data_IF_033387421986
#
_entry.id   IF_033387421986
#
_cell.length_a   1.000
_cell.length_b   1.000
_cell.length_c   1.000
_cell.angle_alpha   90.00
_cell.angle_beta   90.00
_cell.angle_gamma   90.00
#
_symmetry.space_group_name_H-M   'P 1'
#
loop_
_entity.id
_entity.type
_entity.pdbx_description
1 polymer ?
#
# COMPACT_ATOMS: atom_id res chain seq x y z
N UNK A 1 13.67 3.68 -19.63
CA UNK A 1 13.80 2.65 -18.47
C UNK A 1 13.05 3.11 -17.18
N UNK A 2 12.12 2.65 -16.80
CA UNK A 2 11.72 3.08 -15.37
C UNK A 2 12.30 2.72 -14.16
N UNK A 3 12.58 4.03 -13.46
CA UNK A 3 13.45 3.61 -12.54
C UNK A 3 12.90 3.24 -10.91
N UNK A 4 13.48 3.06 -9.72
CA UNK A 4 12.84 2.81 -8.46
C UNK A 4 11.68 3.86 -8.07
N UNK A 5 12.15 5.31 -8.62
CA UNK A 5 11.14 6.53 -8.21
C UNK A 5 10.08 6.12 -9.10
N UNK A 6 9.73 5.64 -10.24
CA UNK A 6 8.88 5.72 -11.13
C UNK A 6 7.65 4.42 -10.19
N UNK A 7 8.33 3.16 -10.17
CA UNK A 7 7.25 2.50 -9.54
C UNK A 7 7.08 2.62 -7.96
N UNK A 8 7.80 3.44 -7.58
CA UNK A 8 7.47 3.71 -6.07
C UNK A 8 6.55 5.04 -6.08
N UNK A 9 6.32 5.68 -7.18
CA UNK A 9 5.13 6.79 -7.15
C UNK A 9 4.06 5.79 -7.51
N UNK A 10 3.67 5.34 -8.87
CA UNK A 10 3.02 3.87 -9.20
C UNK A 10 2.23 3.66 -7.78
N UNK A 11 3.17 3.40 -6.55
CA UNK A 11 2.45 2.21 -5.62
C UNK A 11 1.99 3.16 -4.37
N UNK A 12 2.98 4.66 -4.36
CA UNK A 12 1.95 5.43 -3.48
C UNK A 12 0.64 5.88 -4.16
N UNK A 13 0.34 6.12 -5.39
CA UNK A 13 -0.95 6.30 -6.18
C UNK A 13 -1.86 5.36 -5.45
N UNK A 14 -1.80 4.10 -5.98
CA UNK A 14 -2.31 2.57 -5.51
C UNK A 14 -2.59 2.53 -3.93
N UNK A 15 -1.67 2.98 -3.12
CA UNK A 15 -1.96 3.21 -1.93
C UNK A 15 -2.94 4.45 -1.51
N UNK A 16 -2.93 5.63 -2.30
CA UNK A 16 -4.12 6.78 -1.92
C UNK A 16 -5.76 6.06 -2.22
N UNK A 17 -5.71 5.37 -3.55
CA UNK A 17 -7.19 5.20 -3.51
C UNK A 17 -7.16 3.60 -2.87
N UNK A 18 -6.39 2.92 -2.19
CA UNK A 18 -6.54 1.60 -1.22
C UNK A 18 -6.98 2.32 0.10
N UNK A 19 -6.44 3.16 0.61
CA UNK A 19 -6.69 3.81 2.04
C UNK A 19 -8.19 4.64 1.62
N UNK A 20 -8.55 5.13 0.77
CA UNK A 20 -10.01 5.26 0.58
C UNK A 20 -10.72 4.32 0.46
N UNK A 21 -10.54 3.24 -0.33
CA UNK A 21 -11.54 1.91 -0.39
C UNK A 21 -11.64 1.52 1.44
N UNK A 22 -10.26 1.33 1.83
CA UNK A 22 -10.54 0.65 2.92
C UNK A 22 -11.21 1.74 4.25
N UNK A 23 -11.12 3.32 3.92
CA UNK A 23 -11.50 4.18 4.90
C UNK A 23 -13.03 3.77 4.74
N UNK A 24 -13.60 3.75 2.89
CA UNK A 24 -15.00 4.10 3.43
C UNK A 24 -16.14 2.67 3.31
N UNK A 25 -14.91 1.49 3.18
CA UNK A 25 -15.52 -0.01 3.72
C UNK A 25 -15.21 -0.25 5.45
N UNK A 26 -14.72 0.44 5.95
CA UNK A 26 -14.59 0.03 7.37
C UNK A 26 -13.77 -1.10 7.23
N UNK A 27 -12.55 -0.43 6.82
CA UNK A 27 -11.31 -1.72 7.44
C UNK A 27 -10.95 -2.16 8.82
N UNK A 28 -10.82 -0.67 9.40
CA UNK A 28 -10.91 -0.31 10.88
C UNK A 28 -11.60 -0.94 11.83
N UNK A 29 -12.63 -1.54 11.50
CA UNK A 29 -13.70 -2.95 11.87
C UNK A 29 -13.72 -4.27 11.77
N UNK A 30 -13.70 -4.50 10.78
CA UNK A 30 -13.48 -5.33 9.89
C UNK A 30 -12.20 -6.48 9.84
N UNK A 31 -10.99 -5.66 9.69
CA UNK A 31 -9.86 -5.96 10.06
C UNK A 31 -9.69 -7.38 10.91
N UNK A 32 -9.33 -8.72 11.17
CA UNK A 32 -9.47 -9.36 11.94
C UNK A 32 -7.89 -9.80 12.92
N UNK A 33 -6.66 -8.77 12.72
CA UNK A 33 -5.66 -8.49 13.46
C UNK A 33 -5.82 -7.40 14.74
N UNK A 34 -6.50 -6.36 13.92
CA UNK A 34 -6.06 -5.20 14.81
C UNK A 34 -7.69 -4.01 14.27
N UNK A 35 -8.25 -4.35 15.49
CA UNK A 35 -9.51 -3.32 16.03
C UNK A 35 -9.15 -1.78 16.27
N UNK A 36 -9.90 -0.86 15.47
CA UNK A 36 -9.31 0.04 16.61
C UNK A 36 -10.42 1.27 15.90
N UNK A 37 -10.89 2.34 16.66
CA UNK A 37 -11.70 3.44 16.40
C UNK A 37 -11.01 4.03 14.88
N UNK A 38 -12.65 4.79 14.39
CA UNK A 38 -12.07 5.06 12.76
C UNK A 38 -10.99 6.70 12.91
N UNK A 39 -10.90 7.41 13.96
CA UNK A 39 -10.20 8.46 13.59
C UNK A 39 -8.73 7.98 13.88
N UNK A 40 -8.30 7.09 15.09
CA UNK A 40 -7.13 6.55 14.88
C UNK A 40 -6.55 5.92 13.16
N UNK A 41 -7.44 5.21 12.72
CA UNK A 41 -6.89 4.98 11.32
C UNK A 41 -7.62 5.74 10.50
N UNK A 42 -7.90 6.84 10.41
CA UNK A 42 -7.84 7.93 9.97
C UNK A 42 -6.50 8.61 10.17
N UNK A 43 -6.11 9.03 11.01
CA UNK A 43 -5.01 9.89 11.58
C UNK A 43 -3.44 8.88 11.21
N UNK A 44 -3.53 7.37 10.60
CA UNK A 44 -2.31 6.68 10.90
C UNK A 44 -2.38 6.60 9.35
N UNK A 45 -3.42 6.57 8.38
CA UNK A 45 -3.54 6.58 6.74
C UNK A 45 -2.76 7.87 6.16
N UNK A 46 -3.41 9.05 6.90
CA UNK A 46 -2.42 10.44 6.44
C UNK A 46 -1.13 10.38 7.10
N UNK A 47 -0.95 10.27 8.21
CA UNK A 47 0.47 10.02 8.40
C UNK A 47 1.51 8.89 7.61
N UNK A 48 0.50 7.80 7.27
CA UNK A 48 1.62 6.81 6.68
C UNK A 48 1.84 7.52 4.88
N UNK A 49 0.97 7.56 3.97
CA UNK A 49 0.56 8.60 2.95
C UNK A 49 1.68 9.71 2.85
N UNK A 50 1.54 10.72 4.17
CA UNK A 50 2.34 11.59 4.17
C UNK A 50 4.05 11.27 4.48
N UNK A 51 4.30 10.11 5.28
CA UNK A 51 5.91 9.72 5.18
C UNK A 51 6.06 9.52 3.88
N UNK A 52 5.26 8.68 3.40
CA UNK A 52 5.70 7.84 1.79
C UNK A 52 6.00 9.21 0.84
N UNK A 53 4.89 9.91 1.21
CA UNK A 53 5.18 11.55 -0.18
C UNK A 53 6.36 12.03 0.35
N UNK A 54 6.54 12.19 1.43
CA UNK A 54 7.80 12.95 1.87
C UNK A 54 9.72 12.45 1.28
N UNK A 55 9.17 10.90 1.87
CA UNK A 55 10.36 10.53 0.91
C UNK A 55 10.01 10.41 -0.57
N UNK A 56 9.34 10.62 -1.30
CA UNK A 56 9.45 10.56 -3.00
C UNK A 56 10.21 11.92 -2.76
N UNK A 57 9.20 13.03 -2.08
CA UNK A 57 9.30 14.54 -2.38
C UNK A 57 10.70 14.97 -1.99
N UNK A 58 11.26 14.54 -1.10
CA UNK A 58 12.38 14.80 -0.21
C UNK A 58 13.72 14.34 -1.14
N UNK A 59 14.40 14.66 -1.93
CA UNK A 59 15.64 14.13 -2.94
C UNK A 59 16.88 13.72 -1.67
N UNK A 60 16.98 14.66 -0.55
CA UNK A 60 18.09 14.43 -0.15
C UNK A 60 17.22 13.34 1.42
N UNK A 61 16.50 12.85 1.27
CA UNK A 61 15.28 11.91 2.10
C UNK A 61 16.62 10.55 3.03
N UNK A 62 17.09 11.15 4.38
CA UNK A 62 17.99 9.63 4.70
C UNK A 62 17.54 8.14 4.16
N UNK A 63 18.53 7.80 3.64
CA UNK A 63 18.11 6.13 2.92
C UNK A 63 16.66 6.10 2.44
N UNK A 64 16.63 6.99 1.07
CA UNK A 64 15.61 6.88 0.40
C UNK A 64 15.30 5.71 -0.78
N UNK A 65 16.27 5.49 -1.27
CA UNK A 65 16.16 4.28 -2.22
C UNK A 65 15.88 3.20 -1.25
N UNK A 66 16.58 2.79 -0.08
CA UNK A 66 15.83 1.77 0.47
C UNK A 66 14.67 1.85 0.99
N UNK A 67 14.37 2.61 1.71
CA UNK A 67 12.98 3.09 2.26
C UNK A 67 12.06 2.76 0.23
N UNK A 68 12.31 3.30 -0.41
CA UNK A 68 11.63 3.30 -1.92
C UNK A 68 11.28 1.29 -2.08
N UNK A 69 12.60 0.87 -1.97
CA UNK A 69 11.87 -0.69 -2.28
C UNK A 69 11.58 -1.78 -1.42
N UNK A 70 12.00 -0.99 0.01
CA UNK A 70 10.98 -1.40 1.08
C UNK A 70 9.80 -1.26 1.03
N UNK A 71 8.91 -0.03 1.10
CA UNK A 71 7.82 0.67 0.56
C UNK A 71 6.81 -0.42 -0.59
N UNK A 72 7.93 -0.29 -1.40
CA UNK A 72 7.36 -1.71 -2.90
C UNK A 72 6.80 -3.11 -2.48
N UNK A 73 8.20 -3.72 -1.42
CA UNK A 73 7.68 -4.81 -0.63
C UNK A 73 6.53 -4.81 0.15
N UNK A 74 6.22 -3.83 1.05
CA UNK A 74 5.54 -3.71 1.70
C UNK A 74 3.86 -3.67 1.52
N UNK A 75 4.10 -2.68 0.10
CA UNK A 75 2.50 -2.42 -0.61
C UNK A 75 1.95 -4.36 -1.14
N UNK A 76 3.49 -4.70 -1.75
CA UNK A 76 2.99 -6.22 -1.98
C UNK A 76 2.73 -7.01 -1.18
N UNK A 77 3.54 -6.94 0.27
CA UNK A 77 2.53 -7.69 1.26
C UNK A 77 1.37 -7.41 1.57
N UNK A 78 0.89 -6.28 1.58
CA UNK A 78 -0.26 -5.65 1.94
C UNK A 78 -1.51 -6.62 0.96
N UNK A 79 -0.86 -6.39 -0.48
CA UNK A 79 -1.60 -6.90 -1.27
C UNK A 79 -2.05 -8.45 -1.40
N UNK A 80 -0.85 -9.09 -1.11
CA UNK A 80 -1.27 -10.39 -0.79
C UNK A 80 -2.31 -10.68 0.38
N UNK A 81 -1.74 -9.97 1.02
CA UNK A 81 -2.67 -10.45 2.63
C UNK A 81 -4.25 -9.85 2.33
N UNK A 82 -4.36 -8.84 1.20
CA UNK A 82 -5.80 -8.94 1.13
C UNK A 82 -6.72 -9.73 0.29
N UNK A 83 -5.69 -10.21 -0.98
CA UNK A 83 -6.13 -11.59 -1.35
C UNK A 83 -6.65 -12.42 -0.70
N UNK A 84 -5.41 -12.95 0.05
CA UNK A 84 -5.29 -14.35 0.72
C UNK A 84 -6.45 -14.07 2.09
N UNK A 85 -6.78 -13.11 3.35
CA UNK A 85 -7.62 -13.08 3.20
C UNK A 85 -9.38 -12.71 2.71
N UNK A 86 -9.57 -12.53 1.42
CA UNK A 86 -10.60 -12.47 0.41
C UNK A 86 -10.97 -14.20 0.04
N UNK A 87 -9.78 -14.77 -0.19
CA UNK A 87 -9.71 -15.88 -0.37
C UNK A 87 -10.33 -17.58 0.93
N UNK A 88 -9.89 -17.23 2.02
CA UNK A 88 -9.94 -17.49 2.91
C UNK A 88 -11.52 -17.01 3.40
N UNK A 89 -12.07 -15.61 3.37
CA UNK A 89 -13.49 -15.51 4.30
C UNK A 89 -14.71 -15.96 3.09
N UNK A 90 -14.46 -15.79 2.06
CA UNK A 90 -15.36 -15.92 1.07
C UNK A 90 -16.34 -14.34 0.79
N UNK A 91 -15.97 -13.49 1.29
CA UNK A 91 -17.05 -12.22 1.24
C UNK A 91 -15.92 -11.31 0.81
N UNK A 92 -16.55 -9.84 0.71
CA UNK A 92 -15.97 -8.51 0.19
C UNK A 92 -15.56 -8.72 1.80
N UNK A 93 -14.18 -8.33 1.26
CA UNK A 93 -12.60 -7.54 2.64
C UNK A 93 -12.12 -6.08 2.03
N UNK A 94 -11.99 -5.09 2.84
CA UNK A 94 -11.95 -4.03 2.66
C UNK A 94 -10.68 -3.83 1.77
N UNK A 95 -10.06 -3.11 1.08
CA UNK A 95 -9.00 -3.10 0.01
C UNK A 95 -9.00 -4.07 -0.96
N UNK A 96 -9.56 -4.83 -1.29
CA UNK A 96 -9.55 -5.99 -2.07
C UNK A 96 -10.14 -5.74 -3.65
N UNK A 97 -10.31 -4.69 -3.80
CA UNK A 97 -10.54 -4.24 -5.00
C UNK A 97 -9.30 -3.56 -5.47
N UNK A 98 -8.52 -2.70 -4.87
CA UNK A 98 -6.90 -2.10 -4.82
C UNK A 98 -6.39 -2.95 -4.79
N UNK A 99 -6.23 -4.17 -3.88
CA UNK A 99 -4.79 -5.58 -3.65
C UNK A 99 -4.60 -5.66 -4.76
N UNK A 100 -4.67 -6.64 -5.91
CA UNK A 100 -4.55 -6.93 -7.17
C UNK A 100 -3.81 -5.81 -7.91
N UNK A 101 -3.55 -5.09 -7.73
CA UNK A 101 -2.37 -3.77 -8.58
C UNK A 101 -1.76 -3.89 -7.83
N UNK A 102 -1.40 -3.63 -6.39
CA UNK A 102 -0.07 -3.72 -5.91
C UNK A 102 0.79 -5.20 -6.77
N UNK A 103 -0.07 -6.06 -6.79
CA UNK A 103 0.90 -7.33 -7.41
C UNK A 103 1.10 -7.44 -8.88
N UNK A 104 -0.05 -6.67 -9.71
CA UNK A 104 0.76 -6.26 -10.88
C UNK A 104 1.21 -5.26 -11.23
N UNK A 105 1.82 -4.02 -10.25
CA UNK A 105 2.61 -3.49 -10.31
C UNK A 105 4.23 -4.16 -9.81
N UNK A 106 3.75 -4.65 -8.77
CA UNK A 106 4.87 -5.15 -8.09
C UNK A 106 6.05 -6.13 -9.31
N UNK A 107 4.84 -7.28 -10.08
CA UNK A 107 5.24 -8.02 -11.24
C UNK A 107 6.20 -7.24 -12.41
N UNK A 108 5.35 -6.00 -12.74
CA UNK A 108 6.06 -5.14 -13.70
C UNK A 108 7.64 -4.63 -13.18
N UNK A 109 7.79 -3.82 -11.55
CA UNK A 109 8.48 -3.52 -11.52
C UNK A 109 9.69 -4.63 -11.29
N UNK A 110 10.08 -6.07 -10.55
CA UNK A 110 10.62 -6.96 -10.56
C UNK A 110 11.16 -7.69 -12.00
N UNK A 111 10.03 -7.41 -12.97
CA UNK A 111 10.71 -7.89 -14.30
C UNK A 111 11.37 -6.83 -15.01
N UNK A 112 11.35 -5.84 -14.86
CA UNK A 112 12.46 -4.87 -14.57
C UNK A 112 13.81 -5.16 -14.24
N UNK A 113 13.73 -5.10 -12.86
CA UNK A 113 14.84 -5.66 -12.19
C UNK A 113 15.71 -6.50 -12.48
N UNK A 114 15.15 -7.57 -12.97
CA UNK A 114 16.13 -8.71 -13.98
C UNK A 114 16.82 -8.81 -15.41
#
# INVERSE_FOLDING_TARGET
MYDIETYFLVFIIIQFFHSIEELSTGFHKKCPFFKMKFGSFLAFEILFIMFWTAVYLLEQFPFREKLMGYFILLMLANGIWHITWWGISKKYVPGIITAPLFVIAFIGYYSHLI
#
